data_IF_066691804309
#
_entry.id   IF_066691804309
#
_cell.length_a   1.000
_cell.length_b   1.000
_cell.length_c   1.000
_cell.angle_alpha   90.00
_cell.angle_beta   90.00
_cell.angle_gamma   90.00
#
_symmetry.space_group_name_H-M   'P 1'
#
loop_
_entity.id
_entity.type
_entity.pdbx_description
1 polymer ?
#
# COMPACT_ATOMS: atom_id res chain seq x y z
N UNK A 1 -6.07 -9.70 -30.83
CA UNK A 1 -6.57 -8.90 -31.50
C UNK A 1 -7.03 -7.57 -31.53
N UNK A 2 -6.33 -7.24 -29.96
CA UNK A 2 -6.64 -6.04 -29.10
C UNK A 2 -5.18 -5.59 -29.05
N UNK A 3 -4.37 -5.80 -29.80
CA UNK A 3 -2.78 -5.12 -29.41
C UNK A 3 -2.53 -3.62 -29.52
N UNK A 4 -3.57 -3.06 -30.59
CA UNK A 4 -3.57 -1.91 -30.58
C UNK A 4 -3.67 -1.19 -29.00
N UNK A 5 -4.44 -1.74 -28.06
CA UNK A 5 -4.21 -1.29 -26.77
C UNK A 5 -3.10 -1.40 -25.99
N UNK A 6 -2.17 -2.54 -26.49
CA UNK A 6 -0.85 -2.65 -25.76
C UNK A 6 0.08 -1.32 -26.35
N UNK A 7 0.08 -0.79 -27.77
CA UNK A 7 1.17 0.25 -28.04
C UNK A 7 -0.21 1.22 -28.04
N UNK A 8 -0.97 1.89 -27.74
CA UNK A 8 -1.70 2.78 -27.20
C UNK A 8 -1.30 2.85 -25.83
N UNK A 9 -1.45 1.84 -24.61
CA UNK A 9 -0.93 1.74 -23.41
C UNK A 9 0.98 2.27 -23.59
N UNK A 10 1.38 2.16 -24.58
CA UNK A 10 2.72 2.15 -24.51
C UNK A 10 3.34 3.25 -25.12
N UNK A 11 2.67 4.15 -25.74
CA UNK A 11 2.79 5.62 -25.78
C UNK A 11 2.45 6.40 -25.13
N UNK A 12 0.82 6.06 -24.52
CA UNK A 12 0.81 6.61 -23.14
C UNK A 12 1.92 7.01 -22.32
N UNK A 13 2.75 5.72 -21.60
CA UNK A 13 4.01 5.68 -20.75
C UNK A 13 4.87 6.07 -21.43
N UNK A 14 5.36 6.44 -22.49
CA UNK A 14 6.55 6.86 -22.80
C UNK A 14 6.15 8.59 -22.53
N UNK A 15 5.04 8.92 -22.73
CA UNK A 15 4.66 10.30 -22.17
C UNK A 15 3.83 10.91 -21.12
N UNK A 16 3.68 10.32 -20.25
CA UNK A 16 3.41 10.44 -18.87
C UNK A 16 3.68 9.37 -18.02
N UNK A 17 4.75 8.47 -18.30
CA UNK A 17 4.81 7.07 -17.47
C UNK A 17 3.99 6.67 -16.58
N UNK A 18 2.86 6.44 -17.38
CA UNK A 18 1.65 5.68 -16.76
C UNK A 18 0.67 5.09 -18.20
N UNK A 19 0.27 3.94 -18.01
CA UNK A 19 0.02 3.44 -17.21
C UNK A 19 1.26 1.93 -16.73
N UNK A 20 1.14 1.61 -15.31
CA UNK A 20 1.89 0.84 -15.47
C UNK A 20 1.80 -0.60 -15.95
N UNK A 21 2.94 -1.50 -15.73
CA UNK A 21 2.47 -2.76 -16.41
C UNK A 21 3.29 -4.28 -15.22
N UNK A 22 2.03 -5.23 -15.14
CA UNK A 22 2.19 -6.41 -14.04
C UNK A 22 2.21 -7.67 -15.30
N UNK A 23 3.44 -8.17 -15.01
CA UNK A 23 3.75 -9.56 -15.58
C UNK A 23 2.94 -10.55 -15.28
N UNK A 24 1.72 -10.73 -15.49
CA UNK A 24 0.43 -12.08 -15.12
C UNK A 24 1.19 -13.16 -14.87
N UNK A 25 2.46 -13.67 -15.64
CA UNK A 25 2.96 -14.79 -15.25
C UNK A 25 3.76 -14.57 -14.15
N UNK A 26 4.53 -13.78 -14.17
CA UNK A 26 5.11 -13.49 -12.68
C UNK A 26 4.21 -13.25 -11.68
N UNK A 27 3.09 -12.72 -11.88
CA UNK A 27 2.70 -12.47 -10.52
C UNK A 27 2.12 -14.23 -10.17
N UNK A 28 1.60 -14.78 -10.94
CA UNK A 28 1.21 -16.49 -10.93
C UNK A 28 2.21 -17.17 -10.12
N UNK A 29 3.47 -16.90 -10.86
CA UNK A 29 4.91 -17.52 -10.25
C UNK A 29 4.47 -17.31 -8.73
N UNK A 30 4.75 -15.95 -8.03
CA UNK A 30 5.30 -15.42 -6.87
C UNK A 30 3.95 -15.60 -6.02
N UNK A 31 2.60 -15.43 -6.31
CA UNK A 31 1.50 -14.84 -5.13
C UNK A 31 0.40 -16.10 -5.06
N UNK A 32 0.73 -17.07 -6.60
CA UNK A 32 -0.02 -18.15 -6.24
C UNK A 32 0.51 -19.09 -5.22
N UNK A 33 -0.50 -19.72 -4.10
CA UNK A 33 0.09 -20.61 -3.23
C UNK A 33 0.74 -22.00 -3.58
N UNK A 34 0.91 -22.96 -2.07
CA UNK A 34 1.18 -24.55 -2.74
C UNK A 34 0.33 -25.38 -3.26
N UNK A 35 -1.19 -24.72 -3.25
CA UNK A 35 -2.82 -25.34 -3.64
C UNK A 35 -2.66 -24.88 -4.97
N UNK A 36 -2.65 -24.03 -5.47
CA UNK A 36 -2.45 -23.22 -6.94
C UNK A 36 -3.56 -22.40 -6.85
N UNK A 37 -3.89 -21.90 -5.71
CA UNK A 37 -4.70 -20.57 -5.13
C UNK A 37 -4.16 -19.67 -5.51
N UNK A 38 -4.65 -18.82 -6.23
CA UNK A 38 -4.15 -17.35 -6.48
C UNK A 38 -4.31 -16.98 -7.57
N UNK A 39 -4.16 -15.56 -7.89
CA UNK A 39 -4.83 -14.89 -8.89
C UNK A 39 -3.87 -13.75 -9.04
N UNK A 40 -3.38 -13.18 -10.49
CA UNK A 40 -2.78 -11.47 -10.51
C UNK A 40 -3.73 -10.04 -10.59
N UNK A 41 -3.37 -9.88 -9.34
CA UNK A 41 -3.90 -8.35 -9.39
C UNK A 41 -3.14 -7.35 -9.00
N UNK A 42 -3.81 -6.40 -9.01
CA UNK A 42 -3.00 -5.01 -9.56
C UNK A 42 -2.61 -4.68 -8.22
N UNK A 43 -1.25 -4.12 -8.45
CA UNK A 43 -1.06 -3.47 -6.90
C UNK A 43 -1.46 -1.85 -6.78
N UNK A 44 -1.09 -1.28 -5.68
CA UNK A 44 -1.30 0.14 -5.64
C UNK A 44 -0.62 1.17 -5.58
N UNK A 45 -0.77 2.40 -6.58
CA UNK A 45 0.01 3.72 -6.40
C UNK A 45 1.40 3.19 -6.55
N UNK A 46 2.29 3.11 -5.83
CA UNK A 46 3.86 3.06 -5.87
C UNK A 46 4.30 1.17 -5.69
N UNK A 47 3.62 0.62 -6.15
CA UNK A 47 3.51 -1.13 -6.04
C UNK A 47 3.36 -1.74 -4.68
N UNK A 48 2.56 -1.19 -3.63
CA UNK A 48 2.05 -1.79 -2.57
C UNK A 48 0.83 -2.72 -3.23
N UNK A 49 0.76 -3.92 -2.33
CA UNK A 49 0.11 -5.02 -2.64
C UNK A 49 -0.53 -5.16 -1.32
N UNK A 50 -2.04 -5.33 -1.75
CA UNK A 50 -2.86 -5.42 -0.38
C UNK A 50 -3.02 -6.37 0.13
N UNK A 51 -2.85 -6.65 1.43
CA UNK A 51 -3.41 -8.06 2.02
C UNK A 51 -3.98 -8.75 1.64
N UNK A 52 -3.97 -10.14 1.78
CA UNK A 52 -4.72 -11.21 1.55
C UNK A 52 -6.03 -11.39 1.93
N UNK A 53 -7.00 -11.38 1.36
CA UNK A 53 -8.33 -11.29 1.98
C UNK A 53 -9.27 -12.19 1.38
N UNK A 54 -10.45 -12.90 2.19
CA UNK A 54 -11.12 -13.89 1.91
C UNK A 54 -12.63 -13.12 2.41
N UNK A 55 -13.67 -13.46 1.50
CA UNK A 55 -14.60 -13.08 1.35
C UNK A 55 -15.38 -13.69 2.46
N UNK A 56 -15.57 -13.25 3.81
CA UNK A 56 -16.81 -14.21 4.29
C UNK A 56 -17.95 -14.77 4.35
N UNK A 57 -18.70 -14.06 3.56
CA UNK A 57 -20.12 -14.81 2.76
C UNK A 57 -19.73 -15.60 1.85
N UNK A 58 -18.75 -15.37 1.02
CA UNK A 58 -18.44 -16.86 -0.27
C UNK A 58 -17.18 -17.72 0.34
N UNK A 59 -16.29 -17.08 1.05
CA UNK A 59 -15.65 -17.95 1.18
C UNK A 59 -14.41 -18.27 0.84
N UNK A 60 -14.38 -17.15 -0.47
CA UNK A 60 -13.29 -17.40 -1.16
C UNK A 60 -12.54 -16.01 -1.51
N UNK A 61 -11.32 -15.90 -2.44
CA UNK A 61 -10.18 -14.78 -1.80
C UNK A 61 -10.99 -14.10 -2.88
N UNK A 62 -10.75 -12.83 -2.50
CA UNK A 62 -11.12 -11.66 -2.85
C UNK A 62 -9.99 -10.53 -3.79
N UNK A 63 -9.76 -10.25 -5.15
CA UNK A 63 -8.75 -9.62 -5.28
C UNK A 63 -9.04 -8.02 -6.30
N UNK A 64 -10.33 -7.81 -6.15
CA UNK A 64 -10.88 -6.64 -7.09
C UNK A 64 -11.78 -5.71 -5.78
N UNK A 65 -12.01 -4.29 -6.24
CA UNK A 65 -12.67 -3.22 -4.98
C UNK A 65 -12.14 -3.00 -4.07
N UNK A 66 -11.25 -3.53 -3.79
CA UNK A 66 -10.30 -3.20 -2.67
C UNK A 66 -9.29 -1.89 -2.53
N UNK A 67 -8.96 -1.41 -0.81
CA UNK A 67 -8.38 -0.40 -0.87
C UNK A 67 -7.03 0.22 -0.08
N UNK A 68 -6.28 0.98 0.29
CA UNK A 68 -5.94 1.31 1.05
C UNK A 68 -6.55 2.61 1.62
N UNK A 69 -6.38 2.32 2.73
CA UNK A 69 -6.47 3.35 3.90
C UNK A 69 -5.83 5.44 3.79
N UNK A 70 -5.00 5.01 3.66
CA UNK A 70 -3.93 5.53 3.87
C UNK A 70 -2.79 5.58 3.82
N UNK A 71 -1.73 5.81 3.99
CA UNK A 71 -0.10 5.87 3.95
C UNK A 71 0.50 6.68 5.32
N UNK A 72 1.73 6.29 6.19
CA UNK A 72 2.20 7.49 7.09
C UNK A 72 3.51 6.76 6.82
N UNK A 73 4.78 7.69 6.12
CA UNK A 73 5.83 7.12 6.09
C UNK A 73 6.87 8.03 7.33
N UNK A 74 7.67 7.06 7.45
CA UNK A 74 8.74 7.30 8.50
C UNK A 74 10.00 7.67 7.53
N UNK A 75 10.18 8.80 7.74
CA UNK A 75 11.44 9.89 7.81
C UNK A 75 12.58 8.82 7.98
N UNK A 76 13.51 8.21 7.87
CA UNK A 76 14.89 7.56 7.78
C UNK A 76 15.76 8.46 7.80
N UNK A 77 16.12 9.57 7.44
CA UNK A 77 16.85 10.35 7.07
C UNK A 77 16.73 11.37 8.70
N UNK A 78 15.85 11.67 9.28
CA UNK A 78 15.92 12.40 10.15
C UNK A 78 16.17 12.08 11.24
N UNK A 79 15.69 10.70 11.30
CA UNK A 79 16.43 9.78 12.10
C UNK A 79 17.92 9.42 12.31
N UNK A 80 18.29 9.09 11.46
CA UNK A 80 19.80 9.00 11.25
C UNK A 80 20.35 10.04 11.43
N UNK A 81 20.08 11.56 11.17
CA UNK A 81 20.45 12.30 11.34
C UNK A 81 20.38 13.29 13.17
N UNK A 82 19.47 13.02 13.47
CA UNK A 82 18.87 13.17 14.82
C UNK A 82 19.85 12.16 15.82
N UNK A 83 20.49 10.95 15.40
CA UNK A 83 21.13 10.23 16.50
C UNK A 83 22.36 11.10 16.52
N UNK A 84 22.90 11.73 15.53
CA UNK A 84 24.44 12.54 15.48
C UNK A 84 25.61 11.43 15.38
N UNK A 85 25.52 9.82 14.63
CA UNK A 85 25.95 9.10 14.64
C UNK A 85 26.15 8.42 16.01
N UNK A 86 25.10 8.34 17.14
CA UNK A 86 25.37 7.62 17.72
C UNK A 86 23.84 6.00 17.47
N UNK A 87 24.42 5.27 17.58
CA UNK A 87 23.34 4.05 17.31
C UNK A 87 22.51 3.52 18.30
N UNK A 88 22.75 4.06 19.68
CA UNK A 88 21.73 3.60 20.58
C UNK A 88 20.72 4.84 20.87
N UNK A 89 20.85 6.04 20.50
CA UNK A 89 20.15 6.42 20.16
C UNK A 89 19.48 6.83 19.03
N UNK A 90 20.13 6.37 17.87
CA UNK A 90 18.97 5.85 16.40
C UNK A 90 17.95 4.66 16.77
N UNK A 91 18.13 3.94 17.40
CA UNK A 91 17.04 3.31 17.40
C UNK A 91 16.10 3.94 18.31
N UNK A 92 16.46 4.33 19.73
CA UNK A 92 15.24 4.80 20.28
C UNK A 92 14.78 6.07 19.52
N UNK A 93 15.19 7.19 18.81
CA UNK A 93 14.37 7.75 18.19
C UNK A 93 13.49 7.04 16.69
N UNK A 94 13.85 6.24 16.21
CA UNK A 94 13.44 5.16 15.39
C UNK A 94 12.47 4.79 16.02
N UNK A 95 12.38 4.06 17.01
CA UNK A 95 11.06 3.86 18.05
C UNK A 95 9.89 5.06 18.86
N UNK A 96 10.43 5.59 18.89
CA UNK A 96 9.53 6.75 18.55
C UNK A 96 8.85 7.09 17.87
N UNK A 97 9.89 7.30 16.86
CA UNK A 97 8.79 7.86 15.45
C UNK A 97 8.14 6.66 14.79
N UNK A 98 8.19 5.71 14.69
CA UNK A 98 7.25 4.33 14.46
C UNK A 98 6.15 4.02 15.28
N UNK A 99 6.20 4.44 16.93
CA UNK A 99 4.97 4.65 17.78
C UNK A 99 3.98 5.64 17.35
N UNK A 100 4.77 7.11 17.20
CA UNK A 100 4.42 7.94 16.67
C UNK A 100 3.14 7.98 15.15
N UNK A 101 4.28 6.87 14.27
CA UNK A 101 3.74 6.94 13.04
C UNK A 101 2.42 5.76 13.04
N UNK A 102 2.48 4.73 14.21
CA UNK A 102 1.55 4.11 14.12
C UNK A 102 -0.17 4.05 15.05
N UNK A 103 0.38 5.36 15.85
CA UNK A 103 -0.51 6.39 16.31
C UNK A 103 -1.61 7.12 15.11
N UNK A 104 -0.54 8.10 14.10
CA UNK A 104 -0.97 8.52 13.03
C UNK A 104 -1.71 7.75 12.21
N UNK A 105 -1.58 6.29 11.69
CA UNK A 105 -2.43 5.51 11.04
C UNK A 105 -3.93 5.13 11.44
N UNK A 106 -3.36 4.67 12.83
CA UNK A 106 -4.91 4.40 14.07
C UNK A 106 -5.85 5.77 13.83
N UNK A 107 -5.20 7.09 13.91
CA UNK A 107 -5.91 8.20 13.70
C UNK A 107 -6.93 8.47 12.18
N UNK A 108 -6.41 7.49 11.52
CA UNK A 108 -6.50 8.16 10.47
C UNK A 108 -8.09 6.81 10.04
N UNK A 109 -7.63 5.71 10.37
CA UNK A 109 -8.68 4.44 10.77
C UNK A 109 -10.24 4.83 11.02
N UNK A 110 -9.45 5.85 12.61
CA UNK A 110 -10.80 6.05 13.22
C UNK A 110 -11.17 7.36 12.88
N UNK A 111 -10.76 7.89 11.78
CA UNK A 111 -11.44 9.26 11.15
C UNK A 111 -12.43 8.16 9.94
N UNK A 112 -12.21 7.31 9.05
CA UNK A 112 -13.04 7.11 8.30
C UNK A 112 -14.64 6.13 9.24
N UNK A 113 -14.58 5.98 9.89
CA UNK A 113 -15.35 5.10 10.77
C UNK A 113 -16.77 5.82 10.60
N UNK A 114 -17.85 5.27 10.53
CA UNK A 114 -19.02 5.66 10.54
C UNK A 114 -19.23 6.73 9.52
N UNK A 115 -18.07 6.87 8.12
CA UNK A 115 -18.32 8.03 7.01
C UNK A 115 -19.68 7.04 6.50
N UNK A 116 -20.38 7.78 5.68
CA UNK A 116 -21.52 7.29 5.04
C UNK A 116 -21.10 7.25 3.36
N UNK A 117 -21.60 6.46 3.04
CA UNK A 117 -21.19 6.53 1.81
C UNK A 117 -21.93 6.83 0.39
N UNK A 118 -22.41 8.08 0.67
CA UNK A 118 -22.65 9.83 0.28
C UNK A 118 -21.14 10.23 0.11
N UNK A 119 -20.64 9.96 0.82
CA UNK A 119 -19.04 10.47 1.02
C UNK A 119 -18.81 10.65 -0.18
N UNK A 120 -18.75 9.80 -0.62
CA UNK A 120 -17.85 9.57 -2.34
C UNK A 120 -19.05 8.31 -2.87
N UNK A 121 -20.22 8.88 -3.80
CA UNK A 121 -20.96 7.76 -3.98
C UNK A 121 -19.84 6.85 -5.86
N UNK A 122 -19.61 7.44 -6.05
CA UNK A 122 -18.27 7.03 -6.78
C UNK A 122 -17.73 5.62 -7.06
N UNK A 123 -16.78 5.35 -5.47
CA UNK A 123 -15.99 4.78 -4.67
C UNK A 123 -17.05 3.80 -4.19
N UNK A 124 -17.87 4.04 -2.98
CA UNK A 124 -18.99 3.33 -2.57
C UNK A 124 -20.24 3.12 -3.34
N UNK A 125 -20.53 3.76 -3.88
CA UNK A 125 -22.21 2.78 -4.07
C UNK A 125 -21.98 2.58 -5.78
N UNK A 126 -21.41 3.32 -6.61
CA UNK A 126 -21.79 3.09 -8.07
C UNK A 126 -20.27 2.01 -8.75
N UNK A 127 -19.56 0.89 -7.42
CA UNK A 127 -19.25 0.25 -7.83
C UNK A 127 -17.30 0.34 -8.31
N UNK A 128 -16.82 1.24 -8.05
CA UNK A 128 -15.70 1.75 -8.69
C UNK A 128 -14.93 0.72 -6.77
N UNK A 129 -15.29 0.53 -5.77
CA UNK A 129 -14.64 -0.06 -4.56
C UNK A 129 -16.03 -0.67 -4.02
N UNK A 130 -16.71 -0.10 -4.00
CA UNK A 130 -17.95 -1.25 -3.22
C UNK A 130 -19.47 -0.47 -4.09
N UNK A 131 -20.04 -1.41 -3.70
CA UNK A 131 -22.09 -1.26 -4.40
C UNK A 131 -23.01 -1.14 -2.89
N UNK A 132 -22.46 -0.37 -2.31
CA UNK A 132 -23.14 0.20 -0.75
C UNK A 132 -24.87 0.95 -0.84
N UNK A 133 -25.69 0.11 -0.33
CA UNK A 133 -26.84 1.47 -0.29
C UNK A 133 -26.25 2.68 -0.13
N UNK A 134 -27.38 3.95 -0.78
CA UNK A 134 -27.12 5.45 -0.04
C UNK A 134 -27.36 5.29 1.36
N UNK A 135 -26.70 6.27 2.20
CA UNK A 135 -25.99 6.37 3.48
C UNK A 135 -25.88 5.43 4.27
N UNK A 136 -25.55 3.94 4.08
CA UNK A 136 -24.51 3.01 4.26
C UNK A 136 -23.52 3.35 4.72
N UNK A 137 -23.12 3.27 6.13
CA UNK A 137 -21.35 3.18 6.62
C UNK A 137 -20.66 2.49 5.89
N UNK A 138 -19.27 2.69 5.25
CA UNK A 138 -18.33 1.90 4.86
C UNK A 138 -17.34 1.54 5.77
N UNK A 139 -17.94 1.18 7.06
CA UNK A 139 -17.19 0.67 8.45
C UNK A 139 -16.99 -0.85 8.26
N UNK A 140 -17.49 -1.72 6.98
CA UNK A 140 -17.59 -3.31 7.18
C UNK A 140 -16.33 -3.74 6.12
N UNK A 141 -15.93 -2.24 5.34
CA UNK A 141 -14.87 -2.40 4.43
C UNK A 141 -13.54 -1.88 5.05
N UNK A 142 -13.43 -1.34 6.29
CA UNK A 142 -12.47 -0.64 7.05
C UNK A 142 -11.77 -2.18 7.85
N UNK A 143 -12.11 -3.55 8.05
CA UNK A 143 -11.71 -4.79 8.94
C UNK A 143 -11.70 -5.85 7.71
N UNK A 144 -11.41 -6.82 8.61
CA UNK A 144 -11.25 -7.81 8.25
C UNK A 144 -10.48 -8.09 6.48
N UNK A 145 -8.90 -7.40 6.52
CA UNK A 145 -8.36 -7.45 5.75
C UNK A 145 -8.79 -6.70 4.03
N UNK A 146 -9.87 -6.01 4.19
CA UNK A 146 -10.79 -5.97 2.84
C UNK A 146 -10.04 -4.69 2.45
N UNK A 147 -9.56 -3.53 3.51
CA UNK A 147 -9.01 -2.54 3.07
C UNK A 147 -7.76 -2.74 4.29
N UNK A 148 -6.63 -2.19 3.97
CA UNK A 148 -5.38 -1.98 4.34
C UNK A 148 -5.03 -0.71 5.21
N UNK A 149 -3.99 -0.59 5.85
CA UNK A 149 -3.43 1.22 5.97
C UNK A 149 -1.61 0.42 6.01
N UNK A 150 -1.01 1.92 5.69
CA UNK A 150 0.62 1.37 5.18
C UNK A 150 1.37 2.10 5.86
N UNK A 151 2.05 1.33 6.55
CA UNK A 151 3.79 2.64 7.00
C UNK A 151 4.16 1.80 5.64
N UNK A 152 5.10 3.58 5.24
CA UNK A 152 5.75 3.85 4.55
C UNK A 152 7.22 4.15 4.90
N UNK A 153 8.38 3.66 4.58
CA UNK A 153 9.62 4.78 4.88
C UNK A 153 10.43 5.17 3.70
N UNK A 154 11.21 6.25 4.27
CA UNK A 154 11.70 7.06 2.81
C UNK A 154 13.09 7.43 3.70
N UNK A 155 14.38 7.62 1.98
CA UNK A 155 15.62 8.14 2.99
C UNK A 155 16.25 6.82 3.52
N UNK A 156 16.34 5.37 3.19
CA UNK A 156 16.60 4.32 3.27
C UNK A 156 18.20 4.40 3.12
N UNK A 157 18.74 4.97 1.86
CA UNK A 157 20.43 4.90 1.41
C UNK A 157 20.94 6.09 2.22
N UNK A 158 20.53 7.19 2.22
CA UNK A 158 21.20 8.12 2.64
C UNK A 158 20.98 7.78 4.70
N UNK A 159 20.24 7.25 4.97
CA UNK A 159 19.99 6.73 6.28
C UNK A 159 20.77 5.42 6.75
N UNK A 160 21.44 4.61 5.65
CA UNK A 160 22.56 3.84 5.61
C UNK A 160 23.82 4.41 6.09
N UNK A 161 24.03 5.36 4.19
CA UNK A 161 24.90 5.94 4.34
C UNK A 161 25.68 7.09 5.30
N UNK A 162 24.57 7.53 5.92
CA UNK A 162 25.09 8.37 7.41
C UNK A 162 25.43 7.47 8.15
N UNK A 163 24.89 6.47 8.86
CA UNK A 163 25.01 5.51 9.80
C UNK A 163 25.46 4.52 10.27
N UNK A 164 26.39 3.98 8.62
CA UNK A 164 28.03 3.26 8.70
C UNK A 164 28.59 3.79 8.06
N UNK A 165 29.61 4.06 8.71
CA UNK A 165 31.39 4.88 7.78
C UNK A 165 31.64 3.96 6.21
N UNK A 166 31.54 5.35 5.71
CA UNK A 166 32.05 4.18 3.83
C UNK A 166 32.13 3.26 4.00
N UNK A 167 33.96 2.90 4.66
CA UNK A 167 34.72 1.99 4.72
C UNK A 167 33.85 0.67 4.56
N UNK A 168 32.81 0.46 4.70
CA UNK A 168 32.11 -1.00 4.59
C UNK A 168 31.29 -0.95 3.36
N UNK A 169 30.72 0.35 2.76
CA UNK A 169 30.01 -0.12 1.56
C UNK A 169 30.59 0.10 0.18
N UNK A 170 32.33 -0.06 0.15
CA UNK A 170 32.63 -0.31 -1.12
C UNK A 170 33.07 -1.81 -1.38
N UNK A 171 31.88 -2.08 -2.29
CA UNK A 171 31.85 -3.49 -2.48
C UNK A 171 31.97 -3.24 -4.07
#
# INVERSE_FOLDING_TARGET
PYYYLTELAAKCTAKRMVPDYISEKKMLELKVDKNGEGHCYTCMGCRSFLTPYVDPETGKPKYYGRFNQGVVTINLVDVALSSKGNFEKFWKIFDERLALCHRALQARHKRLLGTPSDAAPILWQYGALARLKKGEKIDKLLFGGYSTISLGYAGLYECVKYTVSYTHLTL
#
